data_IF_135810564089
#
_entry.id   IF_135810564089
#
_cell.length_a   1.000
_cell.length_b   1.000
_cell.length_c   1.000
_cell.angle_alpha   90.00
_cell.angle_beta   90.00
_cell.angle_gamma   90.00
#
_symmetry.space_group_name_H-M   'P 1'
#
loop_
_entity.id
_entity.type
_entity.pdbx_description
1 polymer ?
#
# COMPACT_ATOMS: atom_id res chain seq x y z
N UNK A 1 7.49 11.03 -4.55
CA UNK A 1 6.02 11.35 -3.76
C UNK A 1 6.90 11.40 -2.36
N UNK A 2 6.98 10.36 -1.91
CA UNK A 2 7.64 10.25 -0.35
C UNK A 2 8.56 11.36 0.26
N UNK A 3 9.11 11.71 -0.39
CA UNK A 3 10.43 12.50 0.02
C UNK A 3 10.04 14.12 0.22
N UNK A 4 8.99 14.15 -0.88
CA UNK A 4 8.32 15.57 -0.98
C UNK A 4 7.31 16.08 0.35
N UNK A 5 6.52 14.21 0.75
CA UNK A 5 5.74 14.11 1.80
C UNK A 5 6.86 14.60 2.89
N UNK A 6 7.58 13.75 2.96
CA UNK A 6 8.76 13.78 4.55
C UNK A 6 8.87 15.45 4.70
N UNK A 7 9.40 16.08 3.95
CA UNK A 7 10.09 18.07 3.69
C UNK A 7 8.55 18.43 3.82
N UNK A 8 7.35 18.49 3.76
CA UNK A 8 6.84 19.02 3.98
C UNK A 8 6.08 19.50 4.85
N UNK A 9 5.79 17.79 5.54
CA UNK A 9 5.84 17.26 6.92
C UNK A 9 6.38 17.66 7.87
N UNK A 10 8.01 17.90 8.14
CA UNK A 10 8.60 18.57 8.23
C UNK A 10 8.64 19.61 8.82
N UNK A 11 8.82 20.67 8.03
CA UNK A 11 8.08 22.23 7.80
C UNK A 11 6.81 22.15 8.23
N UNK A 12 5.79 21.79 9.11
CA UNK A 12 4.42 21.65 8.79
C UNK A 12 4.70 21.41 10.67
N UNK A 13 5.37 20.47 11.23
CA UNK A 13 5.41 20.19 12.32
C UNK A 13 6.37 21.16 13.21
N UNK A 14 7.54 21.21 12.88
CA UNK A 14 8.59 22.52 13.27
C UNK A 14 7.33 23.82 12.81
N UNK A 15 6.90 24.29 12.28
CA UNK A 15 5.93 25.27 13.00
C UNK A 15 5.16 25.15 13.65
N UNK A 16 4.40 23.97 14.28
CA UNK A 16 3.42 23.44 15.25
C UNK A 16 4.07 23.51 16.56
N UNK A 17 5.60 23.53 16.74
CA UNK A 17 6.43 23.88 17.85
C UNK A 17 6.51 22.09 18.43
N UNK A 18 6.55 21.31 17.32
CA UNK A 18 6.52 19.52 17.72
C UNK A 18 8.52 19.52 17.16
N UNK A 19 8.84 18.68 17.74
CA UNK A 19 10.46 18.12 17.89
C UNK A 19 10.40 16.95 17.15
N UNK A 20 11.57 16.94 16.51
CA UNK A 20 11.85 15.63 15.25
C UNK A 20 12.91 14.76 16.08
N UNK A 21 12.86 13.83 17.14
CA UNK A 21 13.98 13.15 18.12
C UNK A 21 15.12 12.55 16.88
N UNK A 22 14.69 11.74 15.82
CA UNK A 22 15.47 11.14 15.04
C UNK A 22 14.55 11.05 13.77
N UNK A 23 15.86 11.40 12.15
CA UNK A 23 15.32 11.08 10.73
C UNK A 23 16.09 9.78 10.37
N UNK A 24 15.24 8.85 10.31
CA UNK A 24 16.21 7.58 9.43
C UNK A 24 15.70 7.20 7.67
N UNK A 25 17.25 6.76 7.32
CA UNK A 25 16.73 6.49 5.68
C UNK A 25 16.50 4.78 5.66
N UNK A 26 15.04 4.63 5.15
CA UNK A 26 15.29 3.28 4.46
C UNK A 26 16.21 3.22 3.63
N UNK A 27 16.90 2.44 3.05
CA UNK A 27 17.63 2.38 1.30
C UNK A 27 16.86 1.42 0.57
N UNK A 28 16.91 1.56 -0.47
CA UNK A 28 16.63 1.71 -1.73
C UNK A 28 16.22 0.14 -1.73
N UNK A 29 17.05 -0.80 -1.34
CA UNK A 29 17.36 -1.88 -1.34
C UNK A 29 18.28 -2.66 -0.31
N UNK A 30 17.33 -2.66 0.82
CA UNK A 30 17.90 -2.89 2.19
C UNK A 30 18.81 -4.32 1.99
N UNK A 31 19.51 -4.64 2.68
CA UNK A 31 20.89 -6.00 2.93
C UNK A 31 19.53 -6.13 4.29
N UNK A 32 20.01 -7.67 4.29
CA UNK A 32 19.36 -8.37 5.24
C UNK A 32 20.04 -7.69 6.81
N UNK A 33 19.40 -7.14 7.63
CA UNK A 33 19.80 -6.64 8.95
C UNK A 33 19.19 -5.26 8.91
N UNK A 34 19.35 -4.46 7.43
CA UNK A 34 19.42 -3.04 7.88
C UNK A 34 17.78 -2.74 8.59
N UNK A 35 16.71 -3.24 8.77
CA UNK A 35 15.51 -3.25 9.57
C UNK A 35 15.48 -3.29 10.59
N UNK A 36 16.44 -3.93 11.02
CA UNK A 36 16.35 -4.85 12.55
C UNK A 36 17.71 -3.41 13.24
N UNK A 37 18.57 -3.11 12.21
CA UNK A 37 19.46 -1.62 12.78
C UNK A 37 18.38 -0.53 12.61
N UNK A 38 17.45 -0.40 11.82
CA UNK A 38 16.72 0.75 12.18
C UNK A 38 15.98 1.13 13.86
N UNK A 39 15.06 -0.14 13.53
CA UNK A 39 14.70 -0.58 15.19
C UNK A 39 15.65 -0.11 16.39
N UNK A 40 16.98 -0.75 16.06
CA UNK A 40 17.77 -0.32 17.01
C UNK A 40 18.44 1.16 17.09
N UNK A 41 18.42 1.70 16.09
CA UNK A 41 18.20 3.48 16.39
C UNK A 41 17.27 4.26 16.99
N UNK A 42 15.92 3.73 16.73
CA UNK A 42 14.85 4.07 17.42
C UNK A 42 15.17 3.57 18.54
N UNK A 43 15.59 2.36 19.00
CA UNK A 43 15.35 2.81 20.59
C UNK A 43 16.52 3.64 21.38
N UNK A 44 17.36 3.97 20.65
CA UNK A 44 18.50 4.85 21.25
C UNK A 44 17.70 6.56 21.31
N UNK A 45 16.79 6.36 21.36
CA UNK A 45 15.99 7.41 21.79
C UNK A 45 14.44 7.52 22.49
N UNK A 46 14.66 6.65 24.39
CA UNK A 46 13.52 5.82 24.33
C UNK A 46 12.60 7.11 24.88
N UNK A 47 12.83 8.36 25.05
CA UNK A 47 11.31 8.92 25.31
C UNK A 47 10.74 9.84 24.07
N UNK A 48 11.04 9.33 22.76
CA UNK A 48 10.66 9.52 21.70
C UNK A 48 9.45 7.83 21.29
N UNK A 49 8.69 7.64 21.34
CA UNK A 49 7.45 6.71 21.80
C UNK A 49 6.76 6.94 20.02
N UNK A 50 6.38 8.07 19.06
CA UNK A 50 5.71 8.32 18.23
C UNK A 50 6.53 8.33 17.01
N UNK A 51 6.31 7.12 16.14
CA UNK A 51 7.24 6.72 14.74
C UNK A 51 6.42 7.07 13.77
N UNK A 52 6.65 8.23 12.87
CA UNK A 52 5.77 8.68 11.56
C UNK A 52 6.24 7.53 10.05
N UNK A 53 6.01 7.07 9.35
CA UNK A 53 6.66 6.52 8.46
C UNK A 53 5.77 6.55 7.12
N UNK A 54 6.83 7.10 6.38
CA UNK A 54 6.68 7.30 5.06
C UNK A 54 7.34 6.67 4.52
N UNK A 55 6.60 5.27 3.90
CA UNK A 55 7.07 4.07 3.27
C UNK A 55 6.39 3.31 2.47
N UNK A 56 6.78 2.48 1.64
CA UNK A 56 6.19 1.63 0.97
C UNK A 56 5.24 0.86 1.89
N UNK A 57 4.39 -0.22 1.16
CA UNK A 57 3.89 -1.63 1.63
C UNK A 57 4.95 -2.54 2.51
N UNK A 58 5.70 -3.16 1.31
CA UNK A 58 6.92 -4.17 1.63
C UNK A 58 7.45 -3.31 2.85
N UNK A 59 8.39 -1.90 2.81
CA UNK A 59 8.86 -1.91 3.91
C UNK A 59 8.55 -1.48 4.90
N UNK A 60 7.20 -1.11 5.08
CA UNK A 60 6.27 -0.82 6.33
C UNK A 60 6.48 -2.56 7.05
N UNK A 61 5.59 -3.15 6.38
CA UNK A 61 5.68 -4.84 6.52
C UNK A 61 6.82 -5.38 7.49
N UNK A 62 8.16 -4.96 6.56
CA UNK A 62 9.80 -5.62 6.96
C UNK A 62 9.85 -4.93 8.62
N UNK A 63 9.51 -3.78 8.34
CA UNK A 63 9.96 -2.74 9.24
C UNK A 63 8.84 -3.13 11.16
N UNK A 64 7.67 -3.29 10.66
CA UNK A 64 6.94 -4.29 12.20
C UNK A 64 7.35 -5.76 12.17
N UNK A 65 8.06 -6.10 11.43
CA UNK A 65 8.26 -7.74 11.31
C UNK A 65 9.57 -7.13 12.34
N UNK A 66 10.73 -6.57 11.89
CA UNK A 66 11.93 -6.44 12.94
C UNK A 66 11.81 -5.55 14.19
N UNK A 67 10.79 -4.81 14.38
CA UNK A 67 9.81 -4.52 15.88
C UNK A 67 9.38 -6.07 16.77
N UNK A 68 8.76 -6.62 15.78
CA UNK A 68 8.60 -7.91 16.48
C UNK A 68 9.58 -8.95 16.74
N UNK A 69 10.77 -9.17 16.25
CA UNK A 69 11.89 -9.35 16.54
C UNK A 69 12.35 -9.03 17.71
N UNK A 70 12.47 -7.59 17.70
CA UNK A 70 12.82 -7.04 18.92
C UNK A 70 11.97 -6.73 20.02
N UNK A 71 11.08 -7.56 20.16
CA UNK A 71 10.07 -7.51 21.46
C UNK A 71 9.59 -6.23 21.35
N UNK A 72 9.06 -5.49 20.67
CA UNK A 72 8.83 -4.26 21.19
C UNK A 72 7.28 -3.72 20.66
N UNK A 73 6.80 -4.88 20.85
CA UNK A 73 5.07 -4.64 21.16
C UNK A 73 4.84 -3.51 21.90
N UNK A 74 4.00 -2.89 21.24
CA UNK A 74 3.24 -1.65 22.49
C UNK A 74 4.10 -0.50 22.85
N UNK A 75 5.24 -0.55 22.22
CA UNK A 75 6.82 0.93 22.65
C UNK A 75 6.31 1.21 21.87
N UNK A 76 6.23 1.11 20.55
CA UNK A 76 5.98 2.38 19.48
C UNK A 76 4.68 3.03 19.36
N UNK A 77 4.66 4.24 18.90
CA UNK A 77 2.98 4.15 18.35
C UNK A 77 3.16 4.98 16.99
N UNK A 78 2.74 3.61 15.93
CA UNK A 78 3.19 3.80 14.62
C UNK A 78 1.99 5.09 13.94
N UNK A 79 2.82 5.77 13.53
CA UNK A 79 1.77 6.53 12.02
C UNK A 79 1.96 6.39 11.11
N UNK A 80 1.10 5.99 9.91
CA UNK A 80 1.51 5.69 8.85
C UNK A 80 0.60 6.95 7.36
N UNK A 81 0.89 6.82 6.49
CA UNK A 81 0.92 7.48 5.54
C UNK A 81 -0.38 6.88 4.71
N UNK A 82 -0.85 6.85 3.24
CA UNK A 82 -2.18 6.67 2.95
C UNK A 82 -1.62 4.72 2.90
N UNK A 83 -0.10 4.57 2.08
CA UNK A 83 0.35 3.37 1.86
C UNK A 83 -0.11 2.95 2.87
N UNK A 84 -0.12 2.70 4.19
CA UNK A 84 -0.29 2.31 4.95
C UNK A 84 -1.85 1.72 5.17
N UNK A 85 -2.84 3.31 5.37
CA UNK A 85 -4.35 3.43 5.67
C UNK A 85 -5.13 2.50 4.77
N UNK A 86 -4.66 2.29 3.37
CA UNK A 86 -5.76 1.63 2.41
C UNK A 86 -4.91 0.41 2.16
N UNK A 87 -4.56 -0.25 2.85
CA UNK A 87 -4.14 -1.62 2.47
C UNK A 87 -3.87 -2.19 3.77
N UNK A 88 -4.21 -3.61 3.97
CA UNK A 88 -4.49 -4.78 5.16
C UNK A 88 -3.14 -5.64 4.64
N UNK A 89 -2.36 -6.11 4.07
CA UNK A 89 -1.13 -6.37 3.80
C UNK A 89 0.17 -6.22 4.60
N UNK A 90 0.26 -4.74 5.11
CA UNK A 90 1.20 -4.36 5.69
C UNK A 90 1.02 -4.97 7.60
N UNK A 91 0.30 -5.29 7.50
CA UNK A 91 -0.33 -5.50 9.04
C UNK A 91 -0.28 -7.39 9.35
N UNK A 92 -0.85 -7.89 8.12
CA UNK A 92 -1.47 -9.02 8.05
C UNK A 92 -0.34 -10.43 8.69
N UNK A 93 -0.90 -11.19 10.15
CA UNK A 93 0.06 -12.30 10.93
C UNK A 93 1.12 -11.49 11.87
N UNK A 94 0.54 -9.63 12.18
CA UNK A 94 1.72 -8.85 12.66
C UNK A 94 0.74 -7.78 13.32
N UNK A 95 -0.24 -8.26 13.64
CA UNK A 95 -1.68 -7.14 14.24
C UNK A 95 -1.57 -6.50 15.48
N UNK A 96 -0.75 -7.57 16.29
CA UNK A 96 -0.19 -7.41 17.85
C UNK A 96 1.28 -5.64 18.24
N UNK A 97 1.98 -5.98 16.62
CA UNK A 97 2.64 -4.44 16.53
C UNK A 97 2.18 -3.32 16.11
N UNK A 98 1.40 -3.63 15.29
CA UNK A 98 0.57 -2.58 14.79
C UNK A 98 -0.71 -1.97 15.63
N UNK A 99 -1.07 -3.16 16.67
CA UNK A 99 -1.52 -2.40 17.29
C UNK A 99 -2.18 -0.98 17.95
N UNK A 100 -2.98 0.06 18.13
CA UNK A 100 -2.82 1.69 18.16
C UNK A 100 -2.75 3.05 17.15
N UNK A 101 -1.89 1.83 15.58
CA UNK A 101 -1.49 2.51 14.70
C UNK A 101 -2.58 3.42 14.13
N UNK A 102 -2.14 4.30 13.74
CA UNK A 102 -2.76 5.92 13.33
C UNK A 102 -2.18 5.77 11.85
N UNK A 103 -3.50 6.35 10.53
CA UNK A 103 -2.84 5.71 9.86
C UNK A 103 -3.75 7.18 8.54
N UNK A 104 -3.46 7.73 7.67
CA UNK A 104 -4.09 8.72 6.81
C UNK A 104 -4.75 7.93 5.87
N UNK A 105 -6.18 8.28 5.74
CA UNK A 105 -6.63 7.78 4.55
C UNK A 105 -7.24 8.93 3.98
N UNK A 106 -7.05 10.04 2.19
CA UNK A 106 -7.67 10.46 2.09
C UNK A 106 -9.00 10.22 1.95
N UNK A 107 -10.33 11.21 2.19
CA UNK A 107 -11.81 10.86 1.88
C UNK A 107 -11.75 10.05 0.51
N UNK A 108 -12.43 9.17 0.03
CA UNK A 108 -12.54 8.58 -1.45
C UNK A 108 -13.80 8.44 -1.65
N UNK A 109 -14.51 9.25 -2.81
CA UNK A 109 -16.02 9.00 -3.06
C UNK A 109 -16.61 8.12 -3.79
N UNK A 110 -17.62 7.74 -4.26
CA UNK A 110 -17.28 6.65 -5.33
C UNK A 110 -17.75 7.93 -6.61
N UNK A 111 -18.08 7.18 -7.40
CA UNK A 111 -18.75 8.17 -8.82
C UNK A 111 -19.47 7.27 -9.85
N UNK A 112 -20.52 7.59 -9.16
CA UNK A 112 -21.64 7.10 -9.73
C UNK A 112 -21.38 6.06 -10.91
N UNK A 113 -21.25 7.01 -12.05
CA UNK A 113 -21.24 7.04 -13.36
C UNK A 113 -19.61 6.08 -13.89
N UNK A 114 -18.82 6.43 -13.21
CA UNK A 114 -17.55 5.32 -13.34
C UNK A 114 -18.06 4.09 -13.02
N UNK A 115 -18.39 4.37 -12.05
CA UNK A 115 -19.26 2.33 -11.41
C UNK A 115 -19.89 2.04 -12.34
N UNK A 116 -20.91 3.00 -13.05
CA UNK A 116 -21.64 2.13 -14.05
C UNK A 116 -21.01 1.72 -15.37
N UNK A 117 -19.51 2.59 -15.74
CA UNK A 117 -19.18 2.33 -16.66
C UNK A 117 -18.15 0.86 -17.12
N UNK A 118 -18.06 0.81 -15.85
CA UNK A 118 -16.54 0.13 -15.39
C UNK A 118 -17.32 -1.51 -15.18
N UNK A 119 -18.59 -1.09 -14.59
CA UNK A 119 -19.30 -2.60 -14.35
C UNK A 119 -20.41 -3.30 -15.51
N UNK A 120 -20.24 -2.50 -16.35
CA UNK A 120 -20.91 -2.38 -17.95
C UNK A 120 -19.61 -3.47 -18.56
N UNK A 121 -18.31 -3.51 -18.19
CA UNK A 121 -17.43 -4.22 -19.58
C UNK A 121 -17.30 -5.36 -19.03
N UNK A 122 -17.11 -6.16 -20.05
CA UNK A 122 -17.16 -7.45 -20.39
C UNK A 122 -15.66 -7.79 -21.38
N UNK A 123 -15.26 -9.12 -21.15
CA UNK A 123 -14.28 -9.42 -22.02
C UNK A 123 -14.77 -9.86 -23.84
N UNK A 124 -15.82 -9.55 -23.96
CA UNK A 124 -16.29 -9.27 -25.06
C UNK A 124 -16.27 -8.04 -25.68
N UNK A 125 -17.17 -6.75 -24.73
CA UNK A 125 -17.15 -5.18 -25.05
C UNK A 125 -16.36 -4.40 -24.98
N UNK A 126 -15.06 -5.25 -24.59
CA UNK A 126 -13.61 -4.03 -23.80
C UNK A 126 -12.62 -4.72 -24.76
N UNK A 127 -12.33 -4.92 -26.23
CA UNK A 127 -11.41 -5.19 -27.01
C UNK A 127 -10.26 -3.90 -27.22
N UNK A 128 -11.01 -2.82 -26.47
CA UNK A 128 -9.86 -1.56 -26.97
C UNK A 128 -8.59 -1.83 -25.64
N UNK A 129 -8.72 -2.30 -24.79
CA UNK A 129 -7.80 -1.95 -23.42
C UNK A 129 -7.27 -3.90 -23.75
N UNK A 130 -6.14 -3.79 -24.12
CA UNK A 130 -5.21 -5.30 -24.65
C UNK A 130 -4.98 -5.83 -22.56
N UNK A 131 -4.95 -4.83 -22.05
CA UNK A 131 -4.65 -5.79 -20.65
C UNK A 131 -5.90 -6.04 -19.78
N UNK A 132 -7.46 -5.83 -20.18
CA UNK A 132 -8.85 -6.64 -19.47
C UNK A 132 -8.63 -7.66 -19.66
N UNK A 133 -7.94 -8.59 -20.55
CA UNK A 133 -7.99 -9.83 -20.76
C UNK A 133 -7.36 -10.24 -18.94
N UNK A 134 -6.13 -9.77 -19.14
CA UNK A 134 -5.07 -10.38 -17.95
C UNK A 134 -5.75 -9.49 -16.61
N UNK A 135 -6.08 -8.26 -16.04
CA UNK A 135 -6.94 -8.19 -15.21
C UNK A 135 -7.96 -8.78 -14.74
N UNK A 136 -8.98 -9.37 -15.65
CA UNK A 136 -10.09 -10.38 -15.63
C UNK A 136 -9.31 -11.74 -14.77
N UNK A 137 -8.53 -12.10 -15.44
CA UNK A 137 -8.03 -13.89 -15.19
C UNK A 137 -7.20 -13.68 -13.36
N UNK A 138 -6.48 -12.23 -13.64
CA UNK A 138 -5.65 -12.12 -12.38
C UNK A 138 -7.07 -11.95 -10.83
N UNK A 139 -8.12 -10.56 -11.33
CA UNK A 139 -8.56 -10.66 -10.23
C UNK A 139 -9.65 -11.24 -10.28
N UNK A 140 -10.61 -12.57 -10.90
CA UNK A 140 -11.49 -13.54 -10.43
C UNK A 140 -10.95 -14.65 -10.36
N UNK A 141 -9.58 -14.86 -10.41
CA UNK A 141 -8.90 -15.95 -10.27
C UNK A 141 -9.21 -17.08 -10.80
N UNK A 142 -9.23 -16.54 -12.55
CA UNK A 142 -9.77 -17.68 -13.42
C UNK A 142 -9.15 -17.54 -14.42
N UNK A 143 -9.63 -18.62 -15.34
CA UNK A 143 -8.34 -18.57 -17.04
C UNK A 143 -9.44 -18.56 -18.26
N UNK A 144 -8.74 -17.76 -18.63
CA UNK A 144 -9.72 -17.93 -20.19
C UNK A 144 -9.29 -18.64 -21.54
N UNK A 145 -9.92 -19.36 -21.62
CA UNK A 145 -8.82 -20.83 -22.94
C UNK A 145 -8.66 -20.08 -23.64
N UNK A 146 -7.81 -20.68 -24.74
CA UNK A 146 -6.81 -21.74 -23.82
C UNK A 146 -5.32 -22.04 -24.99
N UNK A 147 -4.12 -22.01 -24.47
CA UNK A 147 -3.30 -22.19 -25.09
C UNK A 147 -2.31 -23.36 -24.25
N UNK A 148 -2.57 -24.32 -24.36
CA UNK A 148 -1.68 -25.61 -22.93
C UNK A 148 -2.47 -26.63 -22.05
N UNK A 149 -2.09 -28.06 -22.41
CA UNK A 149 -2.49 -28.91 -21.42
C UNK A 149 -3.38 -28.86 -20.33
N UNK A 150 -4.68 -29.41 -20.54
CA UNK A 150 -5.61 -29.03 -19.25
C UNK A 150 -5.06 -29.84 -18.15
N UNK A 151 -4.70 -28.75 -16.85
CA UNK A 151 -4.66 -28.93 -15.55
C UNK A 151 -6.30 -28.95 -14.94
N UNK A 152 -6.80 -29.95 -14.73
CA UNK A 152 -8.08 -30.00 -14.30
C UNK A 152 -8.69 -29.24 -13.23
N UNK A 153 -7.77 -28.33 -12.52
CA UNK A 153 -8.40 -27.89 -11.52
C UNK A 153 -8.17 -26.20 -11.46
N UNK A 154 -8.32 -25.21 -12.65
CA UNK A 154 -8.28 -23.98 -12.28
C UNK A 154 -9.74 -23.61 -13.40
N UNK A 155 -10.75 -22.70 -12.77
CA UNK A 155 -11.72 -22.32 -12.92
C UNK A 155 -11.77 -21.32 -14.14
N UNK A 156 -12.99 -21.89 -15.27
CA UNK A 156 -12.68 -21.02 -16.52
C UNK A 156 -13.27 -19.43 -16.27
N UNK A 157 -12.96 -18.71 -16.68
CA UNK A 157 -13.99 -17.73 -16.82
C UNK A 157 -15.48 -17.59 -17.38
N UNK A 158 -16.57 -16.82 -17.18
CA UNK A 158 -17.25 -16.74 -17.88
C UNK A 158 -17.24 -15.81 -18.95
N UNK A 159 -16.69 -14.51 -18.33
CA UNK A 159 -16.17 -13.25 -18.75
C UNK A 159 -17.76 -12.12 -19.13
N UNK A 160 -18.52 -12.34 -17.74
CA UNK A 160 -19.21 -11.88 -17.32
C UNK A 160 -19.49 -10.91 -15.75
N UNK A 161 -19.01 -9.78 -15.33
CA UNK A 161 -18.98 -9.26 -13.88
C UNK A 161 -20.03 -9.51 -13.18
N UNK A 162 -21.36 -9.91 -14.22
CA UNK A 162 -21.92 -9.85 -12.73
C UNK A 162 -22.27 -11.69 -12.21
N UNK A 163 -21.71 -12.61 -12.64
CA UNK A 163 -21.73 -13.95 -12.92
C UNK A 163 -20.20 -14.19 -11.88
N UNK A 164 -19.15 -13.29 -11.53
CA UNK A 164 -17.86 -13.63 -11.22
C UNK A 164 -17.84 -12.94 -9.93
N UNK A 165 -18.48 -11.65 -9.75
CA UNK A 165 -18.73 -10.74 -8.47
C UNK A 165 -19.31 -11.50 -7.51
N UNK A 166 -18.80 -11.88 -6.51
CA UNK A 166 -19.28 -12.60 -5.26
C UNK A 166 -19.31 -10.97 -4.45
N UNK A 167 -21.00 -10.78 -4.18
CA UNK A 167 -21.50 -9.37 -3.62
C UNK A 167 -21.16 -9.98 -1.51
N UNK A 168 -19.84 -10.54 -1.89
CA UNK A 168 -19.37 -10.27 -0.47
C UNK A 168 -17.99 -10.27 -0.28
N UNK A 169 -18.05 -9.01 -0.27
CA UNK A 169 -16.28 -8.20 0.55
C UNK A 169 -17.05 -6.64 0.16
N UNK A 170 -17.48 -5.69 1.60
CA UNK A 170 -17.37 -4.42 1.58
C UNK A 170 -16.92 -3.65 1.38
N UNK A 171 -16.81 -3.26 -0.16
CA UNK A 171 -15.92 -2.36 -0.13
C UNK A 171 -16.65 -1.48 -1.26
N UNK A 172 -17.47 -0.45 -0.97
CA UNK A 172 -18.91 -0.22 -1.70
C UNK A 172 -18.80 0.83 -3.31
N UNK A 173 -17.55 0.62 -3.98
CA UNK A 173 -17.46 1.00 -5.60
C UNK A 173 -16.08 1.08 -5.77
N UNK A 174 -16.58 0.57 -7.43
CA UNK A 174 -15.54 -0.28 -7.96
C UNK A 174 -14.49 0.74 -8.61
N UNK A 175 -14.92 2.26 -8.87
CA UNK A 175 -14.35 3.64 -8.30
C UNK A 175 -13.78 3.61 -7.22
N UNK A 176 -13.73 3.10 -5.86
CA UNK A 176 -12.80 3.14 -4.63
C UNK A 176 -11.57 2.22 -5.26
N UNK A 177 -11.93 0.73 -5.38
CA UNK A 177 -10.73 0.48 -5.90
C UNK A 177 -9.77 0.86 -7.13
N UNK A 178 -10.18 1.20 -8.47
CA UNK A 178 -9.89 1.61 -9.35
C UNK A 178 -8.42 2.83 -9.24
N UNK A 179 -9.48 3.74 -7.95
CA UNK A 179 -8.70 5.06 -7.08
C UNK A 179 -7.24 4.48 -6.59
N UNK A 180 -7.55 3.32 -6.24
CA UNK A 180 -6.35 2.65 -5.46
C UNK A 180 -5.81 1.80 -6.36
N UNK A 181 -6.22 1.59 -7.36
CA UNK A 181 -5.35 0.67 -8.69
C UNK A 181 -4.55 1.85 -9.45
N UNK A 182 -5.18 2.92 -9.50
CA UNK A 182 -4.43 3.86 -10.72
C UNK A 182 -3.58 4.91 -10.16
N UNK A 183 -3.53 4.64 -8.76
CA UNK A 183 -2.10 4.91 -8.31
C UNK A 183 -0.99 4.26 -8.46
N UNK A 184 -1.54 2.79 -8.19
CA UNK A 184 -0.32 1.83 -8.36
C UNK A 184 -0.36 1.33 -10.32
N UNK A 185 -0.40 1.52 -11.04
CA UNK A 185 0.08 1.61 -12.55
C UNK A 185 1.39 1.91 -13.37
N UNK A 186 2.60 1.31 -13.42
CA UNK A 186 3.91 1.08 -13.76
C UNK A 186 3.60 2.23 -14.92
N UNK A 187 5.10 2.54 -15.40
CA UNK A 187 5.20 3.89 -15.85
C UNK A 187 5.90 3.74 -17.22
N UNK A 188 5.08 4.71 -18.42
CA UNK A 188 5.61 4.89 -19.65
C UNK A 188 4.75 6.48 -19.67
N UNK A 189 5.77 7.19 -20.13
CA UNK A 189 5.20 8.39 -20.10
C UNK A 189 4.96 9.63 -18.71
N UNK A 190 5.60 9.62 -17.99
CA UNK A 190 5.97 11.12 -17.18
C UNK A 190 7.25 11.23 -17.26
N UNK A 191 7.80 12.28 -17.46
CA UNK A 191 9.09 13.22 -17.59
C UNK A 191 9.26 14.08 -16.22
N UNK A 192 9.45 13.77 -15.07
CA UNK A 192 9.72 14.59 -14.01
C UNK A 192 11.62 13.86 -14.27
N UNK A 193 12.21 14.87 -13.91
CA UNK A 193 13.64 15.14 -13.44
C UNK A 193 13.45 14.80 -12.11
N UNK A 194 14.72 14.27 -11.60
CA UNK A 194 15.80 14.17 -10.50
C UNK A 194 15.44 13.11 -9.47
N UNK A 195 16.18 12.06 -9.24
CA UNK A 195 17.16 12.14 -8.12
C UNK A 195 16.42 12.06 -6.64
N UNK A 196 16.55 10.59 -5.87
CA UNK A 196 17.51 10.27 -4.70
C UNK A 196 16.27 10.25 -3.35
N UNK A 197 16.08 9.07 -2.76
CA UNK A 197 16.65 8.76 -1.32
C UNK A 197 14.94 9.07 -0.37
N UNK A 198 15.09 7.23 0.18
CA UNK A 198 13.54 7.83 1.23
C UNK A 198 13.83 7.46 2.85
N UNK A 199 12.96 8.45 3.82
CA UNK A 199 13.30 8.64 5.39
C UNK A 199 12.28 8.62 6.01
N UNK A 200 12.19 8.13 7.03
CA UNK A 200 11.38 7.75 8.79
C UNK A 200 11.78 9.19 9.43
N UNK A 201 10.44 9.35 10.15
CA UNK A 201 10.60 10.54 11.22
C UNK A 201 10.02 9.68 12.88
N UNK A 202 10.88 10.34 13.65
CA UNK A 202 10.16 10.15 15.11
C UNK A 202 9.71 11.15 15.67
N UNK A 203 8.68 11.63 16.30
CA UNK A 203 8.55 13.10 17.17
C UNK A 203 8.67 12.94 18.74
N UNK A 204 9.04 13.80 19.07
CA UNK A 204 9.51 14.00 20.71
C UNK A 204 7.78 14.59 21.14
#
# INVERSE_FOLDING_TARGET
MQSSSKAGFSAAISQGGVCIAQSLKIPREPRPGEFEKIIKRLLETPNARAVIMFANEDDIRRILEAAKKANQSGHFLWIGSDSWGSKISPVQQQEEIAEGAVTILPKRTSIDGFDRYFRSRTLANNRRNVWFAEFWEENFGCKLGSHGKRNSNIKKCTGNPLEEWNCKEDESSISKRILTFGIEIKPDHFKIQSKKELNLILLQ
#
